data_IF_474979082352
#
_entry.id   IF_474979082352
#
_cell.length_a   1.000
_cell.length_b   1.000
_cell.length_c   1.000
_cell.angle_alpha   90.00
_cell.angle_beta   90.00
_cell.angle_gamma   90.00
#
_symmetry.space_group_name_H-M   'P 1'
#
loop_
_entity.id
_entity.type
_entity.pdbx_description
1 polymer ?
#
# COMPACT_ATOMS: atom_id res chain seq x y z
N UNK A 1 -5.43 -5.74 -7.56
CA UNK A 1 -5.51 -6.74 -6.70
C UNK A 1 -4.37 -7.87 -6.15
N UNK A 2 -2.62 -7.16 -6.27
CA UNK A 2 -1.70 -7.80 -5.46
C UNK A 2 -1.23 -6.37 -4.64
N UNK A 3 -0.41 -5.63 -5.81
CA UNK A 3 -0.24 -4.51 -5.39
C UNK A 3 -0.32 -3.33 -4.33
N UNK A 4 -2.13 -3.64 -4.15
CA UNK A 4 -2.63 -3.26 -3.26
C UNK A 4 -2.70 -3.85 -1.57
N UNK A 5 -2.91 -4.62 -1.96
CA UNK A 5 -2.38 -5.59 -0.59
C UNK A 5 -1.17 -5.37 -0.37
N UNK A 6 -0.03 -5.36 -1.00
CA UNK A 6 1.48 -5.05 -0.75
C UNK A 6 1.51 -3.64 -0.32
N UNK A 7 0.88 -2.69 -0.97
CA UNK A 7 1.10 -1.51 -0.37
C UNK A 7 0.23 -1.33 1.39
N UNK A 8 -1.32 -1.37 1.22
CA UNK A 8 -1.75 -2.15 3.03
C UNK A 8 -0.66 -2.84 3.81
N UNK A 9 0.00 -4.20 3.08
CA UNK A 9 1.09 -4.82 4.29
C UNK A 9 2.08 -3.62 5.06
N UNK A 10 2.28 -3.29 3.38
CA UNK A 10 3.07 -1.87 4.24
C UNK A 10 3.13 -1.00 5.31
N UNK A 11 1.80 -0.65 4.87
CA UNK A 11 1.01 0.71 6.32
C UNK A 11 0.76 0.02 7.29
N UNK A 12 0.29 -0.58 7.36
CA UNK A 12 -0.24 -1.42 8.72
C UNK A 12 1.08 -2.29 9.24
N UNK A 13 1.80 -3.05 8.79
CA UNK A 13 2.61 -4.02 9.63
C UNK A 13 4.04 -3.01 9.97
N UNK A 14 4.25 -1.75 9.18
CA UNK A 14 5.63 -0.82 8.67
C UNK A 14 6.32 -1.97 8.25
N UNK A 15 6.27 -3.05 7.40
CA UNK A 15 7.03 -4.32 6.81
C UNK A 15 6.07 -4.65 5.50
N UNK A 16 7.19 -4.98 4.99
CA UNK A 16 6.96 -5.83 3.29
C UNK A 16 7.77 -6.96 3.26
N UNK A 17 6.69 -7.98 2.87
CA UNK A 17 7.45 -9.06 2.38
C UNK A 17 7.89 -9.62 0.76
N UNK A 18 9.23 -10.19 0.44
CA UNK A 18 9.35 -10.15 -1.00
C UNK A 18 10.22 -11.14 -1.08
N UNK A 19 9.72 -12.38 -2.05
CA UNK A 19 10.28 -13.69 -1.79
C UNK A 19 10.55 -14.42 -0.87
N UNK A 20 9.83 -14.18 -0.11
CA UNK A 20 9.33 -14.96 1.63
C UNK A 20 10.88 -14.23 2.75
N UNK A 21 11.30 -13.20 2.16
CA UNK A 21 11.89 -12.21 3.11
C UNK A 21 11.29 -11.13 3.27
N UNK A 22 11.66 -10.93 4.86
CA UNK A 22 10.38 -9.59 5.48
C UNK A 22 11.21 -8.37 5.74
N UNK A 23 11.16 -7.41 5.42
CA UNK A 23 12.31 -6.23 5.23
C UNK A 23 10.94 -4.89 6.19
N UNK A 24 11.59 -4.56 7.63
CA UNK A 24 11.42 -3.56 8.32
C UNK A 24 11.47 -2.06 7.38
N UNK A 25 10.27 -1.54 7.09
CA UNK A 25 10.49 0.07 7.02
C UNK A 25 11.39 0.89 7.87
N UNK A 26 12.24 2.11 7.36
CA UNK A 26 12.46 2.79 8.11
C UNK A 26 11.77 3.76 8.72
N UNK A 27 11.77 4.23 10.02
CA UNK A 27 10.77 4.97 10.84
C UNK A 27 11.67 6.49 10.31
N UNK A 28 10.76 7.65 10.38
CA UNK A 28 9.43 7.55 10.20
C UNK A 28 8.60 6.73 8.26
N UNK A 29 8.18 6.89 8.24
CA UNK A 29 7.32 6.36 6.87
C UNK A 29 6.04 6.89 6.63
N UNK A 30 6.05 7.39 5.46
CA UNK A 30 4.58 7.68 4.81
C UNK A 30 4.52 7.43 3.46
N UNK A 31 2.83 7.04 3.28
CA UNK A 31 2.56 6.73 2.01
C UNK A 31 1.29 8.36 1.81
N UNK A 32 2.09 8.50 0.74
CA UNK A 32 1.22 9.55 0.14
C UNK A 32 0.46 9.19 -1.30
N UNK A 33 -0.67 8.40 -1.49
CA UNK A 33 -1.79 8.10 -2.55
C UNK A 33 -2.67 9.13 -3.51
N UNK A 34 -2.53 9.08 -4.91
CA UNK A 34 -3.60 10.05 -5.47
C UNK A 34 -3.99 9.64 -6.25
N UNK A 35 -5.83 9.37 -6.43
CA UNK A 35 -6.62 8.04 -7.00
C UNK A 35 -6.99 9.16 -8.47
N UNK A 36 -7.10 8.61 -9.63
CA UNK A 36 -7.81 9.62 -10.39
C UNK A 36 -8.62 9.06 -10.41
N UNK A 37 -9.92 10.29 -10.35
CA UNK A 37 -11.38 10.47 -10.87
C UNK A 37 -12.36 10.01 -11.21
N UNK A 38 -11.90 9.39 -12.50
CA UNK A 38 -12.32 9.61 -13.85
C UNK A 38 -12.59 8.42 -14.27
N UNK A 39 -11.78 7.45 -13.92
CA UNK A 39 -11.54 6.17 -14.39
C UNK A 39 -12.02 4.87 -13.18
N UNK A 40 -12.80 4.29 -13.09
CA UNK A 40 -13.03 3.27 -12.09
C UNK A 40 -12.96 2.25 -12.54
N UNK A 41 -12.43 1.66 -14.08
CA UNK A 41 -12.62 0.49 -14.44
C UNK A 41 -11.12 0.25 -14.12
N UNK A 42 -10.80 -0.76 -13.29
CA UNK A 42 -9.68 -1.31 -13.20
C UNK A 42 -8.55 -0.55 -11.95
N UNK A 43 -9.16 0.52 -11.26
CA UNK A 43 -8.75 1.17 -9.83
C UNK A 43 -9.81 0.16 -8.86
N UNK A 44 -9.17 0.52 -8.09
CA UNK A 44 -9.59 0.16 -6.59
C UNK A 44 -9.40 1.34 -6.07
N UNK A 45 -10.44 1.44 -4.70
CA UNK A 45 -10.59 2.67 -4.38
C UNK A 45 -9.23 2.61 -2.67
N UNK A 46 -8.47 3.66 -2.65
CA UNK A 46 -7.08 3.65 -1.83
C UNK A 46 -8.29 3.16 -0.18
N UNK A 47 -7.67 2.33 0.51
CA UNK A 47 -8.49 2.42 1.98
C UNK A 47 -8.21 3.88 2.36
N UNK A 48 -9.48 4.11 3.33
CA UNK A 48 -9.53 5.46 4.38
C UNK A 48 -8.44 5.29 5.33
N UNK A 49 -7.32 6.40 5.05
CA UNK A 49 -5.96 6.51 6.02
C UNK A 49 -7.21 6.61 7.51
N UNK A 50 -6.61 5.56 8.45
CA UNK A 50 -6.54 5.92 9.57
C UNK A 50 -5.20 6.41 10.83
#
# INVERSE_FOLDING_TARGET
>A
PKTQAALLEAMQEHSVTVGGTTHRLEEPFFVLGTQNPIDMEGTYPLPEAQ
#
